data_IF_100443662690
#
_entry.id   IF_100443662690
#
_cell.length_a   1.000
_cell.length_b   1.000
_cell.length_c   1.000
_cell.angle_alpha   90.00
_cell.angle_beta   90.00
_cell.angle_gamma   90.00
#
_symmetry.space_group_name_H-M   'P 1'
#
loop_
_entity.id
_entity.type
_entity.pdbx_description
1 polymer ?
#
# COMPACT_ATOMS: atom_id res chain seq x y z
N UNK A 1 28.21 37.63 -59.99
CA UNK A 1 29.14 37.43 -57.91
C UNK A 1 28.24 36.60 -57.43
N UNK A 2 28.16 35.16 -57.74
CA UNK A 2 27.56 33.99 -57.02
C UNK A 2 28.59 33.68 -56.21
N UNK A 3 30.00 34.07 -56.05
CA UNK A 3 30.90 34.11 -55.02
C UNK A 3 31.03 34.72 -53.35
N UNK A 4 29.88 35.48 -53.50
CA UNK A 4 29.52 36.22 -52.69
C UNK A 4 28.85 35.44 -51.17
N UNK A 5 27.44 34.94 -51.63
CA UNK A 5 26.52 33.89 -51.42
C UNK A 5 27.13 32.44 -50.99
N UNK A 6 27.63 32.21 -51.21
CA UNK A 6 28.86 30.52 -50.89
C UNK A 6 29.16 30.81 -49.46
N UNK A 7 29.76 31.78 -49.21
CA UNK A 7 30.42 32.16 -47.89
C UNK A 7 29.32 33.12 -47.05
N UNK A 8 28.62 33.19 -47.33
CA UNK A 8 26.92 33.08 -45.91
C UNK A 8 26.50 31.40 -45.99
N UNK A 9 26.93 30.83 -46.70
CA UNK A 9 25.80 29.67 -46.46
C UNK A 9 27.32 28.20 -45.46
N UNK A 10 28.19 28.68 -45.35
CA UNK A 10 29.57 27.92 -45.27
C UNK A 10 29.01 27.06 -43.31
N UNK A 11 28.36 26.03 -43.88
CA UNK A 11 28.15 25.31 -42.64
C UNK A 11 28.98 25.76 -41.04
N UNK A 12 28.63 26.00 -40.65
CA UNK A 12 29.48 26.36 -39.04
C UNK A 12 30.56 24.82 -38.94
N UNK A 13 31.51 24.78 -38.91
CA UNK A 13 32.12 23.69 -38.22
C UNK A 13 31.94 22.83 -37.12
N UNK A 14 31.46 23.53 -35.96
CA UNK A 14 30.78 23.36 -34.89
C UNK A 14 29.60 22.81 -34.33
N UNK A 15 28.70 22.76 -35.30
CA UNK A 15 27.67 21.63 -34.32
C UNK A 15 27.52 20.61 -34.41
N UNK A 16 27.43 20.04 -33.72
CA UNK A 16 27.11 18.20 -33.71
C UNK A 16 25.80 18.06 -34.59
N UNK A 17 25.66 17.56 -35.67
CA UNK A 17 23.99 17.35 -35.78
C UNK A 17 23.64 16.29 -35.13
N UNK A 18 22.17 16.93 -34.28
CA UNK A 18 21.64 16.07 -33.44
C UNK A 18 20.75 15.49 -34.22
N UNK A 19 20.61 15.24 -35.54
CA UNK A 19 19.86 14.29 -36.60
C UNK A 19 20.78 12.86 -36.74
N UNK A 20 22.17 13.42 -36.16
CA UNK A 20 23.29 11.92 -35.81
C UNK A 20 23.46 11.73 -34.78
N UNK A 21 22.99 12.09 -33.49
CA UNK A 21 23.11 11.90 -32.51
C UNK A 21 21.83 11.00 -31.75
N UNK A 22 20.89 11.46 -32.00
CA UNK A 22 19.25 10.89 -32.16
C UNK A 22 18.72 10.13 -33.08
N UNK A 23 18.82 9.00 -33.01
CA UNK A 23 18.29 8.36 -33.84
C UNK A 23 17.53 7.09 -33.87
N UNK A 24 16.70 6.98 -32.50
CA UNK A 24 15.65 6.18 -32.52
C UNK A 24 14.57 6.67 -31.97
N UNK A 25 13.58 6.63 -32.26
CA UNK A 25 11.82 7.04 -31.46
C UNK A 25 12.10 6.88 -29.62
N UNK A 26 12.18 8.01 -28.69
CA UNK A 26 12.40 7.81 -27.79
C UNK A 26 13.35 7.84 -27.27
N UNK A 27 14.12 8.56 -27.90
CA UNK A 27 15.65 8.66 -27.33
C UNK A 27 15.97 10.35 -26.67
N UNK A 28 16.15 10.67 -25.84
CA UNK A 28 16.63 11.88 -25.41
C UNK A 28 18.13 12.88 -25.58
N UNK A 29 17.82 13.21 -26.05
CA UNK A 29 19.18 14.65 -25.89
C UNK A 29 19.65 15.03 -24.56
N UNK A 30 21.08 14.44 -24.29
CA UNK A 30 21.87 15.66 -23.13
C UNK A 30 23.00 15.36 -23.19
N UNK A 31 23.53 16.74 -22.19
CA UNK A 31 25.00 17.25 -22.22
C UNK A 31 26.33 16.74 -21.38
N UNK A 32 27.18 15.78 -21.48
CA UNK A 32 28.14 15.41 -20.59
C UNK A 32 29.35 16.37 -20.70
N UNK A 33 30.35 16.04 -20.12
CA UNK A 33 31.48 17.07 -20.43
C UNK A 33 32.30 16.43 -21.72
N UNK A 34 31.92 15.90 -22.08
CA UNK A 34 32.53 16.03 -23.88
C UNK A 34 31.48 16.51 -24.82
N UNK A 35 30.21 16.52 -24.94
CA UNK A 35 29.08 17.33 -25.49
C UNK A 35 28.20 17.07 -25.10
N UNK A 36 27.42 16.62 -26.74
CA UNK A 36 25.79 16.00 -26.62
C UNK A 36 25.93 14.66 -27.04
N UNK A 37 24.92 14.04 -26.28
CA UNK A 37 24.96 12.67 -25.98
C UNK A 37 23.43 12.37 -25.95
N UNK A 38 23.19 10.78 -26.10
CA UNK A 38 22.16 10.11 -26.77
C UNK A 38 21.72 9.61 -25.05
N UNK A 39 21.19 9.79 -24.50
CA UNK A 39 20.21 8.56 -23.72
C UNK A 39 18.81 7.62 -24.67
N UNK A 40 19.26 6.46 -25.10
CA UNK A 40 18.19 5.90 -25.66
C UNK A 40 17.11 5.40 -24.84
N UNK A 41 15.88 5.28 -25.62
CA UNK A 41 14.83 5.09 -24.94
C UNK A 41 14.56 4.23 -23.63
N UNK A 42 14.24 4.60 -22.42
CA UNK A 42 13.83 3.55 -21.61
C UNK A 42 13.51 2.32 -21.48
N UNK A 43 13.12 1.61 -20.68
CA UNK A 43 12.08 0.78 -20.17
C UNK A 43 10.76 1.28 -19.61
N UNK A 44 9.76 0.22 -20.30
CA UNK A 44 8.11 1.04 -19.73
C UNK A 44 8.07 0.87 -18.12
N UNK A 45 7.51 2.05 -17.81
CA UNK A 45 7.82 2.69 -16.16
C UNK A 45 9.07 2.48 -15.51
N UNK A 46 10.15 2.99 -16.64
CA UNK A 46 11.18 3.59 -15.51
C UNK A 46 10.52 5.40 -15.97
N UNK A 47 11.47 6.10 -15.02
CA UNK A 47 11.73 7.41 -15.12
C UNK A 47 12.79 8.08 -15.22
N UNK A 48 12.76 9.34 -15.67
CA UNK A 48 14.16 9.97 -15.91
C UNK A 48 14.99 10.46 -14.83
N UNK A 49 15.52 10.20 -13.91
CA UNK A 49 16.33 10.27 -12.85
C UNK A 49 17.55 11.31 -13.19
N UNK A 50 17.85 12.58 -12.30
CA UNK A 50 19.17 13.26 -12.42
C UNK A 50 19.71 12.17 -11.74
N UNK A 51 21.09 12.10 -11.93
CA UNK A 51 21.91 12.16 -10.56
C UNK A 51 22.60 12.90 -10.02
N UNK A 52 22.38 14.36 -10.25
CA UNK A 52 23.29 15.77 -9.48
C UNK A 52 24.23 16.14 -10.58
N UNK A 53 24.33 17.32 -9.65
CA UNK A 53 25.46 17.79 -10.90
C UNK A 53 26.92 17.17 -11.35
N UNK A 54 27.28 17.39 -12.26
CA UNK A 54 28.13 16.77 -13.01
C UNK A 54 27.98 14.89 -13.51
N UNK A 55 26.74 14.32 -12.86
CA UNK A 55 26.19 13.07 -13.20
C UNK A 55 25.32 13.11 -14.42
N UNK A 56 25.32 12.15 -15.91
CA UNK A 56 24.72 11.63 -16.59
C UNK A 56 22.98 11.54 -16.12
N UNK A 57 21.85 11.70 -16.98
CA UNK A 57 20.77 11.25 -16.12
C UNK A 57 21.00 9.58 -16.87
N UNK A 58 19.58 9.11 -16.18
CA UNK A 58 19.74 7.38 -16.22
C UNK A 58 17.95 7.56 -15.94
N UNK A 59 17.79 6.43 -16.92
CA UNK A 59 16.19 5.93 -16.62
C UNK A 59 16.53 4.82 -15.17
N UNK A 60 15.46 4.92 -14.57
CA UNK A 60 15.59 4.03 -13.42
C UNK A 60 14.13 3.76 -12.85
N UNK A 61 13.94 2.39 -12.32
CA UNK A 61 12.46 2.35 -11.43
C UNK A 61 11.84 3.75 -10.80
N UNK A 62 10.89 3.35 -10.51
CA UNK A 62 10.21 4.37 -9.40
C UNK A 62 10.60 3.71 -8.25
N UNK A 63 11.50 4.33 -7.04
CA UNK A 63 12.16 3.73 -5.92
C UNK A 63 11.34 4.41 -5.03
N UNK A 64 10.94 3.62 -4.16
CA UNK A 64 10.07 3.89 -2.63
C UNK A 64 8.57 4.32 -2.72
N UNK A 65 7.99 4.17 -4.06
CA UNK A 65 6.69 4.28 -4.24
C UNK A 65 5.23 3.25 -4.26
N UNK A 66 4.77 3.61 -4.14
CA UNK A 66 2.84 2.46 -3.63
C UNK A 66 2.79 2.41 -5.60
N UNK A 67 3.18 0.73 -6.02
CA UNK A 67 2.65 0.69 -7.30
C UNK A 67 1.71 0.34 -7.34
N UNK A 68 0.52 -0.29 -6.44
CA UNK A 68 -0.86 -0.36 -6.81
C UNK A 68 -1.50 -0.44 -5.32
N UNK A 69 -2.23 -0.10 -5.19
CA UNK A 69 -3.89 -0.18 -4.35
C UNK A 69 -4.98 -0.93 -4.17
N UNK A 70 -4.97 -1.71 -3.60
CA UNK A 70 -6.36 -2.61 -3.15
C UNK A 70 -6.97 -2.25 -1.66
N UNK A 71 -8.47 -2.31 -2.05
CA UNK A 71 -9.13 -2.28 -0.83
C UNK A 71 -10.46 -2.68 -0.93
N UNK A 72 -10.76 -3.14 0.59
CA UNK A 72 -12.22 -3.14 1.06
C UNK A 72 -13.16 -1.79 1.91
N UNK A 73 -14.09 -1.74 1.68
CA UNK A 73 -14.69 -0.99 2.28
C UNK A 73 -16.34 -1.94 3.01
N UNK A 74 -16.09 -1.94 4.83
CA UNK A 74 -17.39 -2.09 4.91
C UNK A 74 -18.31 -1.06 5.79
N UNK A 75 -19.84 -1.08 4.89
CA UNK A 75 -20.16 0.11 5.67
C UNK A 75 -21.09 -0.21 6.80
N UNK A 76 -21.57 -1.49 6.18
CA UNK A 76 -22.66 -2.26 7.08
C UNK A 76 -22.18 -2.55 8.52
N UNK A 77 -22.35 -2.71 9.59
CA UNK A 77 -22.34 -3.29 11.38
C UNK A 77 -22.76 -4.67 11.19
N UNK A 78 -21.91 -5.53 11.93
CA UNK A 78 -22.04 -6.99 12.58
C UNK A 78 -21.65 -7.14 13.52
N UNK A 79 -21.95 -8.69 13.80
CA UNK A 79 -21.32 -8.78 15.21
C UNK A 79 -20.48 -10.28 15.06
N UNK A 80 -19.34 -10.53 15.80
CA UNK A 80 -19.28 -11.83 15.64
C UNK A 80 -18.70 -12.15 17.08
N UNK A 81 -18.85 -13.69 17.33
CA UNK A 81 -18.61 -14.45 18.30
C UNK A 81 -17.76 -15.31 18.46
N UNK A 82 -16.63 -15.53 18.38
CA UNK A 82 -15.31 -16.74 18.45
C UNK A 82 -13.97 -16.38 19.41
N UNK A 83 -14.13 -17.95 20.19
CA UNK A 83 -12.79 -17.95 21.22
C UNK A 83 -11.30 -18.85 20.07
N UNK A 84 -11.98 -18.80 19.12
CA UNK A 84 -10.52 -18.87 17.78
C UNK A 84 -10.75 -18.20 17.25
N UNK A 85 -9.02 -17.72 16.41
CA UNK A 85 -9.16 -16.74 15.14
C UNK A 85 -9.91 -17.01 14.00
N UNK A 86 -10.87 -16.67 13.44
CA UNK A 86 -11.70 -16.84 12.48
C UNK A 86 -11.93 -15.51 11.49
N UNK A 87 -12.33 -15.81 10.02
CA UNK A 87 -12.43 -14.71 9.30
C UNK A 87 -13.08 -13.68 9.57
N UNK A 88 -13.04 -12.40 9.90
CA UNK A 88 -13.76 -10.95 10.19
C UNK A 88 -14.67 -10.87 9.35
N UNK A 89 -15.82 -11.34 9.20
CA UNK A 89 -16.63 -11.07 8.33
C UNK A 89 -16.38 -11.26 6.76
N UNK A 90 -16.29 -10.03 6.21
CA UNK A 90 -15.74 -10.33 4.44
C UNK A 90 -14.62 -9.15 4.59
N UNK A 91 -14.01 -9.19 5.51
CA UNK A 91 -12.41 -8.47 5.20
C UNK A 91 -11.54 -9.15 4.79
N UNK A 92 -12.00 -9.29 3.35
CA UNK A 92 -10.72 -9.65 2.74
C UNK A 92 -10.54 -8.77 1.31
N UNK A 93 -9.20 -9.17 0.76
CA UNK A 93 -8.80 -8.27 -0.48
C UNK A 93 -7.60 -9.44 -1.12
N UNK A 94 -7.47 -8.79 -2.66
CA UNK A 94 -6.54 -9.83 -2.92
C UNK A 94 -5.62 -8.57 -3.99
N UNK A 95 -4.24 -9.01 -4.19
CA UNK A 95 -3.24 -8.18 -4.67
C UNK A 95 -2.08 -9.04 -5.40
N UNK A 96 -2.11 -8.86 -6.72
CA UNK A 96 -0.94 -9.40 -7.21
C UNK A 96 0.58 -8.82 -7.57
N UNK A 97 1.59 -9.14 -6.51
CA UNK A 97 2.92 -8.41 -6.60
C UNK A 97 3.56 -8.55 -7.76
N UNK A 98 4.17 -7.32 -8.37
CA UNK A 98 4.80 -7.57 -9.65
C UNK A 98 6.41 -7.60 -9.52
N UNK A 99 6.34 -7.21 -8.57
CA UNK A 99 8.18 -8.32 -8.10
C UNK A 99 7.91 -9.08 -7.01
N UNK A 100 8.96 -10.05 -7.22
CA UNK A 100 9.14 -10.81 -6.13
C UNK A 100 9.87 -9.68 -4.51
N UNK A 101 10.72 -8.86 -4.96
CA UNK A 101 11.07 -8.27 -4.02
C UNK A 101 10.35 -7.18 -3.24
N UNK A 102 9.55 -6.53 -3.62
CA UNK A 102 8.43 -5.90 -3.40
C UNK A 102 7.75 -6.14 -2.00
N UNK A 103 7.22 -5.37 -1.13
CA UNK A 103 6.41 -5.18 0.06
C UNK A 103 4.92 -5.42 -0.12
N UNK A 104 4.26 -5.42 0.67
CA UNK A 104 2.59 -5.11 0.73
C UNK A 104 2.22 -4.65 2.02
N UNK A 105 2.22 -3.63 2.57
CA UNK A 105 1.63 -2.62 3.84
C UNK A 105 0.01 -3.05 3.59
N UNK A 106 -0.20 -3.70 4.44
CA UNK A 106 -1.67 -3.62 5.16
C UNK A 106 -1.86 -2.55 6.29
N UNK A 107 -3.15 -1.76 5.88
CA UNK A 107 -3.24 -1.22 6.87
C UNK A 107 -4.94 -1.77 6.92
N UNK A 108 -5.96 -1.87 8.53
CA UNK A 108 -6.86 -1.37 8.86
C UNK A 108 -7.26 -0.27 9.30
N UNK A 109 -8.55 -0.01 9.09
CA UNK A 109 -9.28 1.30 9.70
C UNK A 109 -10.24 0.89 10.14
N UNK A 110 -10.90 0.61 11.73
CA UNK A 110 -11.98 0.23 12.34
C UNK A 110 -12.60 1.85 12.66
N UNK A 111 -13.92 2.02 11.63
CA UNK A 111 -14.33 3.36 12.06
C UNK A 111 -14.82 3.18 13.50
N UNK A 112 -15.94 2.14 14.45
CA UNK A 112 -15.77 2.00 15.28
C UNK A 112 -15.74 0.53 15.66
N UNK A 113 -15.65 0.09 16.78
CA UNK A 113 -15.31 -1.54 17.54
C UNK A 113 -15.73 -1.78 18.78
N UNK A 114 -16.12 -2.52 19.24
CA UNK A 114 -15.96 -2.52 20.71
C UNK A 114 -15.77 -4.11 20.94
N UNK A 115 -15.26 -4.36 22.26
CA UNK A 115 -15.21 -5.92 22.14
C UNK A 115 -15.98 -6.22 23.41
N UNK A 116 -17.41 -5.59 23.86
CA UNK A 116 -18.13 -5.94 25.17
C UNK A 116 -17.60 -6.49 26.37
N UNK A 117 -16.48 -5.47 26.61
CA UNK A 117 -15.43 -5.07 27.88
C UNK A 117 -14.65 -5.85 27.98
N UNK A 118 -14.19 -7.08 26.88
CA UNK A 118 -13.38 -8.03 27.04
C UNK A 118 -12.25 -7.64 25.95
N UNK A 119 -11.02 -8.69 26.19
CA UNK A 119 -9.94 -8.40 24.69
C UNK A 119 -10.70 -8.95 23.88
N UNK A 120 -10.47 -8.65 22.65
CA UNK A 120 -10.39 -8.97 21.12
C UNK A 120 -8.99 -9.19 20.57
N UNK A 121 -8.59 -9.88 19.89
CA UNK A 121 -6.95 -10.15 19.25
C UNK A 121 -7.33 -10.28 17.80
N UNK A 122 -6.78 -9.81 16.88
CA UNK A 122 -6.64 -9.85 15.40
C UNK A 122 -4.88 -10.29 14.78
N UNK A 123 -5.39 -10.93 13.53
CA UNK A 123 -4.12 -11.70 13.00
C UNK A 123 -4.73 -11.12 11.59
N UNK A 124 -3.61 -10.72 10.86
CA UNK A 124 -3.85 -10.67 8.78
C UNK A 124 -2.96 -12.19 8.48
N UNK A 125 -3.85 -13.02 7.64
CA UNK A 125 -3.62 -13.94 7.36
C UNK A 125 -3.35 -13.81 5.67
N UNK A 126 -2.33 -14.57 5.01
CA UNK A 126 -2.15 -14.38 3.80
C UNK A 126 -2.08 -15.88 2.93
N UNK A 127 -3.07 -15.82 1.97
CA UNK A 127 -3.85 -17.37 1.83
C UNK A 127 -3.94 -18.55 3.02
N UNK A 128 -4.40 -18.18 4.17
CA UNK A 128 -4.98 -18.66 5.12
C UNK A 128 -3.82 -19.13 6.30
N UNK A 129 -2.32 -18.30 5.52
CA UNK A 129 -1.52 -18.67 7.22
C UNK A 129 -1.41 -17.26 7.61
N UNK A 130 -1.44 -17.19 8.97
CA UNK A 130 -1.25 -15.97 9.26
C UNK A 130 0.23 -15.46 9.93
N UNK A 131 0.14 -14.20 9.51
CA UNK A 131 1.51 -13.65 9.07
C UNK A 131 1.35 -11.85 10.07
N UNK A 132 2.30 -11.47 10.34
CA UNK A 132 2.76 -10.33 10.88
C UNK A 132 2.57 -10.49 13.03
N UNK A 133 2.46 -11.40 13.48
CA UNK A 133 2.23 -12.27 14.89
C UNK A 133 3.18 -11.80 15.67
N UNK A 134 3.32 -11.48 16.43
CA UNK A 134 4.20 -11.48 18.16
C UNK A 134 4.93 -12.85 18.12
N UNK A 135 6.32 -12.80 18.64
CA UNK A 135 6.95 -13.52 18.72
C UNK A 135 5.95 -14.97 19.78
N UNK A 136 6.71 -16.19 19.71
CA UNK A 136 5.90 -17.29 20.43
C UNK A 136 6.86 -17.26 21.89
N UNK A 137 5.43 -16.99 22.91
CA UNK A 137 5.94 -17.31 24.11
C UNK A 137 5.21 -17.63 25.14
N UNK A 138 5.97 -19.32 25.73
CA UNK A 138 5.10 -20.13 26.51
C UNK A 138 3.93 -20.33 25.56
N UNK A 139 2.49 -20.17 26.56
CA UNK A 139 1.00 -20.44 26.10
C UNK A 139 0.64 -18.96 25.75
N UNK A 140 0.99 -18.38 25.59
CA UNK A 140 0.65 -16.83 24.90
C UNK A 140 0.09 -16.91 23.62
N UNK A 141 -1.36 -16.81 23.52
CA UNK A 141 -1.63 -16.02 22.01
C UNK A 141 -1.12 -15.27 21.54
N UNK A 142 -0.69 -15.67 19.93
CA UNK A 142 0.01 -14.54 18.91
C UNK A 142 -1.18 -14.00 18.56
N UNK A 143 -0.90 -12.13 18.33
CA UNK A 143 -1.76 -11.55 17.47
C UNK A 143 -0.96 -10.79 16.43
N UNK A 144 -1.65 -9.88 15.48
CA UNK A 144 -1.30 -9.03 15.24
C UNK A 144 -0.99 -7.48 16.04
N UNK A 145 -2.55 -7.66 16.44
CA UNK A 145 -3.06 -6.25 17.46
C UNK A 145 -4.22 -7.04 18.23
N UNK A 146 -4.26 -5.91 19.13
CA UNK A 146 -5.54 -6.18 20.49
C UNK A 146 -6.30 -5.07 20.35
N UNK A 147 -7.07 -5.01 20.81
CA UNK A 147 -8.27 -3.96 20.97
C UNK A 147 -9.19 -4.47 22.61
N UNK A 148 -9.37 -4.10 23.42
CA UNK A 148 -9.76 -4.23 24.79
C UNK A 148 -11.38 -3.11 24.58
N UNK A 149 -12.38 -4.26 25.26
CA UNK A 149 -13.69 -3.54 24.91
C UNK A 149 -13.55 -2.71 26.33
N UNK A 150 -14.30 -1.59 26.26
CA UNK A 150 -15.00 -0.98 27.36
C UNK A 150 -15.27 -1.58 28.53
N UNK A 151 -15.12 -1.75 29.56
CA UNK A 151 -15.64 -2.10 30.54
C UNK A 151 -16.82 -1.23 31.43
N UNK A 152 -17.13 -0.29 30.74
CA UNK A 152 -18.56 0.66 31.03
C UNK A 152 -19.48 -0.01 31.19
N UNK A 153 -20.09 0.46 32.10
CA UNK A 153 -21.54 0.21 32.08
C UNK A 153 -22.68 1.11 31.15
N UNK A 154 -21.95 1.84 30.27
CA UNK A 154 -22.49 2.04 29.03
C UNK A 154 -21.79 1.43 27.69
N UNK A 155 -23.46 0.66 27.46
CA UNK A 155 -23.02 0.08 26.18
C UNK A 155 -23.12 0.54 24.61
N UNK A 156 -23.27 1.75 25.03
CA UNK A 156 -23.19 3.00 23.33
C UNK A 156 -21.69 3.64 23.54
N UNK A 157 -20.67 2.68 23.94
CA UNK A 157 -19.38 3.40 23.60
C UNK A 157 -18.73 2.26 22.78
N UNK A 158 -18.06 2.89 21.45
CA UNK A 158 -17.35 2.03 20.28
C UNK A 158 -16.37 3.33 20.32
N UNK A 159 -14.81 2.77 19.88
CA UNK A 159 -13.63 3.64 18.99
C UNK A 159 -13.09 2.98 18.09
N UNK A 160 -12.76 4.31 17.32
CA UNK A 160 -12.00 4.04 16.12
C UNK A 160 -10.43 3.28 16.57
N UNK A 161 -10.03 2.00 15.72
CA UNK A 161 -8.53 1.77 15.90
C UNK A 161 -7.97 1.80 14.33
N UNK A 162 -6.60 1.36 14.54
CA UNK A 162 -6.17 1.50 13.16
C UNK A 162 -4.96 0.26 13.48
N UNK A 163 -4.51 -0.14 12.48
CA UNK A 163 -2.87 -1.02 12.74
C UNK A 163 -2.55 -1.03 10.95
N UNK A 164 -0.97 -1.20 11.12
CA UNK A 164 -0.43 -0.90 9.80
C UNK A 164 0.50 -2.39 10.12
N UNK A 165 0.85 -3.49 9.27
CA UNK A 165 1.65 -4.69 8.94
C UNK A 165 2.45 -4.14 7.56
N UNK A 166 3.86 -4.56 7.35
CA UNK A 166 4.26 -4.79 6.20
C UNK A 166 4.40 -6.24 6.09
N UNK A 167 4.02 -6.48 5.13
CA UNK A 167 4.88 -8.46 4.47
C UNK A 167 5.37 -8.31 3.44
N UNK A 168 6.22 -9.51 3.53
CA UNK A 168 7.47 -9.44 2.63
C UNK A 168 7.00 -10.84 2.02
N UNK A 169 5.89 -10.99 0.86
CA UNK A 169 5.50 -11.95 0.06
C UNK A 169 6.59 -13.21 -0.73
N UNK A 170 7.35 -12.05 -1.21
CA UNK A 170 8.38 -12.94 -2.31
C UNK A 170 7.97 -13.79 -3.14
N UNK A 171 7.16 -13.13 -3.90
CA UNK A 171 6.08 -13.60 -4.91
C UNK A 171 5.04 -13.08 -6.25
N UNK A 172 5.16 -12.95 -7.13
CA UNK A 172 4.40 -11.98 -7.93
C UNK A 172 2.84 -13.35 -8.58
N UNK A 173 2.42 -14.25 -7.34
CA UNK A 173 1.33 -14.81 -7.55
C UNK A 173 0.62 -14.17 -7.01
N UNK A 174 -0.77 -14.28 -7.14
CA UNK A 174 -2.30 -13.61 -6.46
C UNK A 174 -2.12 -14.24 -5.09
N UNK A 175 -2.35 -13.04 -4.15
CA UNK A 175 -2.24 -13.56 -2.87
C UNK A 175 -3.29 -13.26 -2.54
N UNK A 176 -4.31 -13.58 -1.37
CA UNK A 176 -5.55 -13.02 -0.93
C UNK A 176 -5.00 -13.03 0.57
N UNK A 177 -4.99 -11.82 1.20
CA UNK A 177 -5.01 -11.17 2.83
C UNK A 177 -6.35 -11.07 3.14
N UNK A 178 -6.80 -11.71 4.17
CA UNK A 178 -8.10 -11.55 5.48
C UNK A 178 -7.26 -11.02 7.00
N UNK A 179 -8.47 -10.61 7.08
CA UNK A 179 -8.49 -10.02 8.86
C UNK A 179 -8.94 -11.33 9.43
N UNK A 180 -8.26 -11.73 10.50
CA UNK A 180 -9.48 -12.99 11.65
C UNK A 180 -9.34 -12.43 12.78
N UNK A 181 -10.25 -12.39 13.63
CA UNK A 181 -10.14 -11.90 14.42
C UNK A 181 -10.70 -13.60 16.05
N UNK A 182 -10.34 -13.19 17.29
CA UNK A 182 -10.45 -13.91 18.06
C UNK A 182 -10.81 -13.31 19.82
N UNK A 183 -12.04 -13.81 20.13
CA UNK A 183 -12.15 -13.06 21.89
C UNK A 183 -12.60 -13.74 22.48
N UNK A 184 -12.05 -12.96 23.73
CA UNK A 184 -11.77 -13.56 24.87
C UNK A 184 -13.04 -14.10 25.60
N UNK A 185 -13.16 -15.61 25.82
CA UNK A 185 -13.88 -16.51 25.98
C UNK A 185 -15.25 -16.24 25.19
N UNK A 186 -15.42 -16.18 23.63
CA UNK A 186 -16.19 -15.84 22.74
C UNK A 186 -17.36 -14.96 22.74
N UNK A 187 -16.96 -13.39 23.78
CA UNK A 187 -17.71 -12.58 23.87
C UNK A 187 -17.82 -11.56 22.39
N UNK A 188 -18.88 -10.76 22.67
CA UNK A 188 -19.40 -10.03 20.95
C UNK A 188 -18.29 -9.49 21.12
N UNK A 189 -18.03 -9.64 19.57
CA UNK A 189 -16.99 -8.08 18.76
C UNK A 189 -17.96 -7.66 18.30
N UNK A 190 -18.30 -6.16 18.20
CA UNK A 190 -18.96 -5.33 17.48
C UNK A 190 -18.13 -4.62 16.78
N UNK A 191 -18.81 -4.38 14.89
CA UNK A 191 -17.83 -3.61 14.26
C UNK A 191 -18.97 -2.36 13.45
N UNK A 192 -18.27 -1.46 13.45
CA UNK A 192 -19.26 -0.19 12.92
C UNK A 192 -20.39 -0.04 13.36
N UNK A 193 -20.68 -0.18 14.67
CA UNK A 193 -21.22 0.27 15.89
C UNK A 193 -21.01 0.65 17.21
N UNK A 194 -21.88 0.37 17.90
CA UNK A 194 -21.32 0.57 19.69
C UNK A 194 -22.35 -0.47 19.65
N UNK A 195 -22.03 -1.15 21.21
CA UNK A 195 -22.38 -2.50 21.35
C UNK A 195 -24.37 -2.90 21.54
N UNK A 196 -25.15 -1.31 22.31
CA UNK A 196 -26.34 -0.67 22.26
C UNK A 196 -26.40 -0.17 20.43
N UNK A 197 -27.41 -0.79 20.35
CA UNK A 197 -27.93 -0.66 18.82
C UNK A 197 -29.38 0.40 18.88
N UNK A 198 -29.70 1.60 19.53
CA UNK A 198 -30.57 2.00 19.72
C UNK A 198 -31.28 2.68 18.70
N UNK A 199 -32.06 2.84 17.85
CA UNK A 199 -33.10 3.39 16.54
C UNK A 199 -33.30 4.96 17.43
N UNK A 200 -32.02 5.60 17.87
CA UNK A 200 -32.45 7.38 18.19
C UNK A 200 -31.63 8.04 17.27
N UNK A 201 -31.94 9.45 17.38
CA UNK A 201 -31.23 10.28 16.67
C UNK A 201 -29.58 10.74 17.74
N UNK A 202 -29.32 10.18 18.21
CA UNK A 202 -28.29 10.64 18.82
C UNK A 202 -26.95 10.09 18.67
N UNK A 203 -25.81 10.70 17.95
CA UNK A 203 -24.41 10.64 18.08
C UNK A 203 -23.84 9.08 18.58
N UNK A 204 -24.68 9.19 19.75
CA UNK A 204 -23.23 7.69 20.16
C UNK A 204 -23.93 6.41 19.81
N UNK A 205 -25.18 6.76 18.73
CA UNK A 205 -25.44 5.26 18.04
C UNK A 205 -25.31 5.20 16.57
N UNK A 206 -24.41 6.01 16.13
CA UNK A 206 -23.38 6.16 14.83
C UNK A 206 -23.56 4.94 14.34
N UNK A 207 -23.59 5.21 13.05
CA UNK A 207 -23.07 4.01 12.18
C UNK A 207 -21.45 4.37 11.82
N UNK A 208 -20.77 3.59 11.47
CA UNK A 208 -19.13 4.10 10.81
C UNK A 208 -19.05 3.05 9.80
N UNK A 209 -17.49 3.36 9.05
CA UNK A 209 -17.49 2.48 8.14
C UNK A 209 -15.99 1.81 8.65
N UNK A 210 -15.45 0.75 8.11
CA UNK A 210 -14.18 0.23 8.19
C UNK A 210 -12.99 0.52 6.65
N UNK A 211 -12.12 0.10 7.03
CA UNK A 211 -11.79 0.20 5.47
C UNK A 211 -10.29 -1.14 6.12
N UNK A 212 -9.86 -1.80 4.30
CA UNK A 212 -8.75 -2.93 4.65
C UNK A 212 -8.07 -2.23 3.67
N UNK A 213 -6.80 -2.33 3.54
CA UNK A 213 -5.89 -1.73 2.17
C UNK A 213 -4.98 -2.41 2.09
N UNK A 214 -4.60 -3.00 1.20
CA UNK A 214 -3.52 -3.62 0.70
C UNK A 214 -2.60 -2.69 -0.23
N UNK A 215 -1.10 -2.39 0.00
CA UNK A 215 -0.80 -1.33 -1.41
C UNK A 215 1.08 -1.94 -1.33
N UNK A 216 0.88 -2.09 -2.79
CA UNK A 216 2.02 -2.65 -3.20
C UNK A 216 3.44 -1.18 -2.79
N UNK A 217 4.42 -1.49 -2.47
CA UNK A 217 5.68 -0.62 -2.08
C UNK A 217 6.80 -1.38 -2.69
N UNK A 218 7.66 -0.39 -3.22
CA UNK A 218 9.00 -0.73 -3.96
C UNK A 218 9.40 -0.56 -2.80
N UNK A 219 10.70 -2.11 -2.57
CA UNK A 219 11.95 -2.34 -1.66
C UNK A 219 12.66 -1.88 -1.48
#
# INVERSE_FOLDING_TARGET
>A
NASYWTKLAAKGTDGTDVGTTITTQGDILYRDGSGLQRLGAGTSGYFLKTQGTGANPVWAESSGGVIQTKYFIRNSSFTQSTSSFTDLGDFSLSITPTSTSNKIKLSVFFGAIDSAGNTSAFVYTRNGSQVGIGNAEGNRARASFTIQGTSYTASNHAEGTSHTFIDDPQTTSAITYKIQSATESGSLLYVNRPRDDGNVSDIYYSRTTSTFIAQEIVA
#
